data_IF_774020650627
#
_entry.id   IF_774020650627
#
_cell.length_a   1.000
_cell.length_b   1.000
_cell.length_c   1.000
_cell.angle_alpha   90.00
_cell.angle_beta   90.00
_cell.angle_gamma   90.00
#
_symmetry.space_group_name_H-M   'P 1'
#
loop_
_entity.id
_entity.type
_entity.pdbx_description
1 polymer ?
#
# COMPACT_ATOMS: atom_id res chain seq x y z
N UNK A 1 13.61 -7.35 -29.49
CA UNK A 1 12.27 -7.74 -29.44
C UNK A 1 12.23 -8.86 -28.41
N UNK A 2 13.02 -10.66 -29.01
CA UNK A 2 12.61 -11.43 -27.90
C UNK A 2 13.33 -11.42 -27.13
N UNK A 3 13.88 -11.00 -26.13
CA UNK A 3 14.49 -10.39 -24.93
C UNK A 3 13.35 -10.24 -23.70
N UNK A 4 12.76 -9.34 -24.27
CA UNK A 4 12.03 -8.78 -23.48
C UNK A 4 10.32 -9.69 -22.98
N UNK A 5 10.21 -10.57 -23.64
CA UNK A 5 9.15 -11.77 -23.82
C UNK A 5 9.71 -12.97 -23.33
N UNK A 6 11.08 -12.91 -22.92
CA UNK A 6 11.82 -13.93 -22.22
C UNK A 6 11.78 -13.33 -20.81
N UNK A 7 11.63 -12.12 -20.64
CA UNK A 7 11.84 -12.42 -19.21
C UNK A 7 10.54 -12.07 -19.04
N UNK A 8 9.29 -11.96 -19.33
CA UNK A 8 8.12 -11.89 -18.78
C UNK A 8 7.59 -13.25 -18.62
N UNK A 9 7.86 -14.04 -19.69
CA UNK A 9 7.74 -15.37 -19.44
C UNK A 9 8.28 -16.19 -17.98
N UNK A 10 9.71 -15.94 -17.72
CA UNK A 10 10.05 -16.07 -16.63
C UNK A 10 9.75 -15.59 -15.53
N UNK A 11 9.70 -14.27 -15.45
CA UNK A 11 8.50 -14.14 -14.26
C UNK A 11 7.51 -14.48 -14.16
N UNK A 12 6.56 -14.83 -15.19
CA UNK A 12 5.00 -15.21 -15.14
C UNK A 12 5.32 -16.82 -14.42
N UNK A 13 7.00 -17.51 -14.84
CA UNK A 13 7.05 -18.81 -14.86
C UNK A 13 7.44 -18.91 -13.29
N UNK A 14 7.88 -17.66 -12.45
CA UNK A 14 8.12 -17.71 -11.18
C UNK A 14 7.36 -17.93 -9.73
N UNK A 15 6.08 -17.01 -10.73
CA UNK A 15 4.93 -16.41 -9.59
C UNK A 15 3.88 -17.90 -10.08
N UNK A 16 3.53 -18.51 -10.87
CA UNK A 16 3.04 -19.76 -11.19
C UNK A 16 3.76 -20.69 -10.41
N UNK A 17 4.81 -20.80 -10.15
CA UNK A 17 5.62 -21.70 -8.89
C UNK A 17 5.64 -21.49 -7.45
N UNK A 18 5.80 -20.34 -7.04
CA UNK A 18 5.50 -19.35 -6.18
C UNK A 18 3.88 -19.49 -4.90
N UNK A 19 3.23 -19.67 -5.65
CA UNK A 19 1.63 -19.74 -5.29
C UNK A 19 1.88 -21.80 -5.02
N UNK A 20 2.23 -22.85 -5.33
CA UNK A 20 2.15 -23.71 -4.98
C UNK A 20 2.77 -24.45 -3.38
N UNK A 21 3.58 -23.67 -3.09
CA UNK A 21 4.02 -24.16 -1.79
C UNK A 21 2.94 -23.98 -0.92
N UNK A 22 2.13 -25.28 -1.02
CA UNK A 22 1.21 -25.40 0.24
C UNK A 22 1.93 -25.65 1.37
N UNK A 23 2.52 -24.65 2.62
CA UNK A 23 3.31 -24.49 4.06
C UNK A 23 2.15 -25.62 4.44
N UNK A 24 2.59 -26.64 5.17
CA UNK A 24 1.72 -27.79 6.48
C UNK A 24 1.35 -26.46 7.21
N UNK A 25 0.36 -25.67 7.42
CA UNK A 25 -0.33 -25.29 7.96
C UNK A 25 -0.20 -25.59 9.68
N UNK A 26 1.01 -26.11 9.82
CA UNK A 26 1.43 -26.58 11.67
C UNK A 26 0.33 -25.61 12.69
N UNK A 27 -0.94 -26.46 12.77
CA UNK A 27 -1.42 -26.43 14.15
C UNK A 27 -1.09 -24.36 14.76
N UNK A 28 -1.56 -23.60 14.21
CA UNK A 28 -1.66 -22.24 14.54
C UNK A 28 -3.10 -22.36 15.61
N UNK A 29 -2.57 -22.43 16.82
CA UNK A 29 -4.00 -22.20 17.83
C UNK A 29 -4.23 -21.49 17.30
N UNK A 30 -5.94 -21.30 17.53
CA UNK A 30 -7.04 -20.18 17.25
C UNK A 30 -6.77 -18.61 18.16
N UNK A 31 -5.73 -18.63 18.00
CA UNK A 31 -5.33 -17.56 19.01
C UNK A 31 -5.31 -15.80 18.41
N UNK A 32 -4.85 -16.37 17.45
CA UNK A 32 -4.77 -15.13 16.78
C UNK A 32 -6.26 -14.70 16.08
N UNK A 33 -6.80 -13.48 16.21
CA UNK A 33 -7.24 -12.57 15.78
C UNK A 33 -7.15 -12.20 14.26
N UNK A 34 -7.95 -13.13 13.16
CA UNK A 34 -7.45 -11.97 11.44
C UNK A 34 -8.34 -11.48 11.55
N UNK A 35 -7.61 -9.72 11.83
CA UNK A 35 -8.30 -8.56 11.20
C UNK A 35 -6.83 -7.73 11.32
N UNK A 36 -7.23 -6.73 10.18
CA UNK A 36 -5.90 -5.56 10.19
C UNK A 36 -5.76 -5.22 11.55
N UNK A 37 -6.82 -4.89 12.61
CA UNK A 37 -6.41 -4.56 14.18
C UNK A 37 -5.21 -5.41 15.10
N UNK A 38 -5.63 -6.53 14.96
CA UNK A 38 -4.17 -7.32 15.32
C UNK A 38 -2.79 -7.69 14.73
N UNK A 39 -2.98 -7.41 13.62
CA UNK A 39 -1.53 -7.85 12.84
C UNK A 39 -0.77 -6.58 12.90
N UNK A 40 0.52 -6.57 12.16
CA UNK A 40 1.45 -5.98 12.10
C UNK A 40 0.73 -4.51 11.16
N UNK A 41 1.11 -3.26 10.79
CA UNK A 41 0.74 -2.20 10.32
C UNK A 41 0.48 -2.68 8.54
N UNK A 42 1.51 -3.75 8.09
CA UNK A 42 1.71 -3.62 6.67
C UNK A 42 0.93 -4.99 6.38
N UNK A 43 -0.30 -5.89 7.49
CA UNK A 43 -0.59 -6.85 6.92
C UNK A 43 -1.88 -7.35 6.13
N UNK A 44 -2.32 -6.57 6.44
CA UNK A 44 -3.71 -5.80 5.90
C UNK A 44 -3.90 -4.25 6.02
N UNK A 45 -3.21 -3.62 4.71
CA UNK A 45 -2.84 -2.17 4.92
C UNK A 45 -4.50 -1.75 4.22
N UNK A 46 -4.39 0.00 4.53
CA UNK A 46 -5.41 0.45 4.01
C UNK A 46 -4.43 0.79 2.41
N UNK A 47 -5.50 0.78 1.46
CA UNK A 47 -4.77 0.92 0.49
C UNK A 47 -3.77 1.98 0.00
N UNK A 48 -3.13 2.86 -0.17
CA UNK A 48 -2.87 4.00 -0.86
C UNK A 48 -3.78 4.95 -1.63
N UNK A 49 -4.71 5.77 -1.74
CA UNK A 49 -5.56 6.60 -2.74
C UNK A 49 -4.51 6.94 -4.30
N UNK A 50 -5.13 6.60 -5.34
CA UNK A 50 -4.22 7.10 -6.23
C UNK A 50 -5.08 8.71 -6.48
N UNK A 51 -4.23 9.82 -7.45
CA UNK A 51 -4.70 11.05 -7.36
C UNK A 51 -5.80 10.71 -8.29
N UNK A 52 -6.17 9.89 -8.99
CA UNK A 52 -6.47 9.87 -10.76
C UNK A 52 -5.57 10.13 -12.08
N UNK A 53 -4.57 10.33 -11.77
CA UNK A 53 -3.53 10.48 -12.91
C UNK A 53 -2.91 9.46 -12.90
N UNK A 54 -1.82 8.97 -14.18
CA UNK A 54 -0.24 8.32 -13.87
C UNK A 54 0.44 8.92 -14.38
N UNK A 55 1.74 8.45 -13.53
CA UNK A 55 2.76 8.93 -13.39
C UNK A 55 3.17 8.73 -15.21
N UNK A 56 4.04 10.39 -15.88
CA UNK A 56 5.14 10.08 -17.18
C UNK A 56 6.07 9.49 -17.23
N UNK A 57 6.96 9.29 -15.87
CA UNK A 57 8.33 8.87 -15.60
C UNK A 57 8.06 7.88 -15.15
N UNK A 58 9.76 7.40 -15.16
CA UNK A 58 9.78 6.01 -14.13
C UNK A 58 10.28 6.77 -13.18
N UNK A 59 9.59 6.06 -12.02
CA UNK A 59 10.01 6.70 -10.95
C UNK A 59 10.02 5.15 -9.68
N UNK A 60 11.40 5.64 -9.13
CA UNK A 60 11.80 5.19 -8.04
C UNK A 60 11.79 5.90 -6.73
N UNK A 61 11.38 5.14 -5.71
CA UNK A 61 10.68 5.46 -4.23
C UNK A 61 11.51 4.61 -3.44
N UNK A 62 11.92 5.47 -2.20
CA UNK A 62 12.47 4.61 -1.19
C UNK A 62 12.32 5.79 0.02
N UNK A 63 11.56 4.76 1.07
CA UNK A 63 10.28 5.19 2.33
C UNK A 63 11.26 4.82 3.39
N UNK A 64 11.22 5.25 4.45
CA UNK A 64 11.54 5.09 5.76
C UNK A 64 9.94 5.17 6.45
N UNK A 65 9.49 4.21 7.20
CA UNK A 65 8.11 4.50 7.45
C UNK A 65 8.29 3.48 9.38
N UNK A 66 8.10 4.73 9.97
CA UNK A 66 7.84 4.30 11.36
C UNK A 66 6.28 4.34 12.03
N UNK A 67 5.67 2.81 12.63
CA UNK A 67 4.39 3.00 13.15
C UNK A 67 4.59 2.99 14.63
N UNK A 68 4.15 4.10 15.56
CA UNK A 68 3.68 3.51 16.93
C UNK A 68 2.88 3.16 17.21
N UNK A 69 2.56 1.97 18.18
CA UNK A 69 1.36 1.72 17.99
C UNK A 69 0.44 2.48 19.11
N UNK A 70 -0.88 1.81 19.37
CA UNK A 70 -1.55 2.59 20.61
C UNK A 70 -1.42 1.92 21.78
N UNK A 71 -0.92 0.70 21.96
CA UNK A 71 -0.26 -0.17 22.79
C UNK A 71 1.09 0.22 22.92
N UNK A 72 1.40 1.33 22.46
CA UNK A 72 3.32 1.49 22.38
C UNK A 72 4.14 0.58 21.83
N UNK A 73 3.61 -0.32 21.27
CA UNK A 73 4.50 -1.27 19.90
C UNK A 73 4.88 -0.11 19.20
N UNK A 74 6.31 -0.43 18.32
CA UNK A 74 6.78 0.14 17.50
C UNK A 74 7.44 -0.76 16.44
N UNK A 75 6.78 -0.14 15.34
CA UNK A 75 7.44 -1.08 13.44
C UNK A 75 7.97 -0.26 13.14
N UNK A 76 9.50 -0.56 12.24
CA UNK A 76 9.92 0.14 11.51
C UNK A 76 10.13 -0.65 10.51
N UNK A 77 9.42 0.07 9.25
CA UNK A 77 10.02 -0.35 7.49
C UNK A 77 10.60 -0.05 6.91
N UNK A 78 11.53 -0.27 5.49
CA UNK A 78 11.79 0.83 4.46
C UNK A 78 11.24 -0.19 3.36
N UNK A 79 10.58 0.72 2.41
CA UNK A 79 9.63 0.28 1.45
C UNK A 79 10.25 0.74 -0.20
N UNK A 80 10.14 -0.12 -0.36
CA UNK A 80 10.82 0.43 -2.25
C UNK A 80 10.02 0.05 -3.12
N UNK A 81 9.71 1.20 -3.78
CA UNK A 81 8.22 1.10 -4.74
C UNK A 81 9.34 1.49 -5.99
N UNK A 82 9.06 1.09 -7.14
CA UNK A 82 8.82 1.62 -8.72
C UNK A 82 7.94 1.72 -9.34
N UNK A 83 7.72 2.41 -10.55
CA UNK A 83 6.53 2.77 -11.52
C UNK A 83 6.83 3.18 -12.26
N UNK A 84 6.88 2.27 -13.34
CA UNK A 84 7.00 2.23 -14.68
C UNK A 84 5.69 3.02 -15.85
N UNK A 85 5.90 3.85 -16.51
CA UNK A 85 4.85 4.16 -17.78
C UNK A 85 5.08 2.59 -19.12
N UNK A 86 4.08 2.30 -18.98
CA UNK A 86 3.92 1.06 -20.08
C UNK A 86 4.16 1.98 -21.78
N UNK A 87 4.97 1.39 -22.16
CA UNK A 87 4.63 2.27 -23.70
C UNK A 87 3.76 3.45 -23.98
N UNK A 88 3.05 4.06 -23.07
CA UNK A 88 2.29 5.35 -22.95
C UNK A 88 2.74 6.13 -21.56
N UNK A 89 1.89 7.28 -22.22
CA UNK A 89 1.61 8.00 -20.42
C UNK A 89 0.03 7.56 -19.80
N UNK A 90 -0.37 6.38 -20.36
CA UNK A 90 -1.96 6.25 -19.63
C UNK A 90 -1.83 5.26 -19.02
N UNK A 91 -0.68 4.17 -19.03
CA UNK A 91 -0.97 2.94 -18.21
C UNK A 91 0.92 2.88 -17.43
N UNK A 92 0.48 2.81 -16.07
CA UNK A 92 1.93 2.20 -15.28
C UNK A 92 1.76 1.26 -14.60
N UNK A 93 2.91 0.21 -14.69
CA UNK A 93 3.05 -0.45 -13.63
C UNK A 93 3.69 0.12 -13.07
N UNK A 94 3.31 -0.72 -11.43
CA UNK A 94 3.85 -0.32 -10.23
C UNK A 94 4.13 -1.49 -9.54
N UNK A 95 5.59 -1.42 -8.94
CA UNK A 95 6.01 -3.04 -8.24
C UNK A 95 6.26 -2.48 -6.72
N UNK A 96 5.68 -2.82 -5.46
CA UNK A 96 6.34 -1.81 -4.23
C UNK A 96 6.11 -3.56 -3.24
N UNK A 97 7.29 -2.63 -1.81
CA UNK A 97 7.30 -3.99 -1.03
C UNK A 97 7.74 -3.51 0.03
N UNK A 98 8.21 -3.38 1.51
CA UNK A 98 8.30 -3.42 2.64
C UNK A 98 9.31 -4.76 2.75
N UNK A 99 10.41 -4.39 2.13
CA UNK A 99 11.71 -5.36 2.09
C UNK A 99 12.57 -5.41 3.56
N UNK A 100 11.84 -4.82 4.39
CA UNK A 100 12.59 -5.02 5.78
C UNK A 100 11.83 -4.55 7.10
N UNK A 101 11.24 -5.26 8.04
CA UNK A 101 10.82 -4.86 9.21
C UNK A 101 11.31 -4.84 9.90
N UNK A 102 11.89 -4.08 11.01
CA UNK A 102 11.71 -4.06 12.59
C UNK A 102 10.46 -3.91 13.67
N UNK A 103 9.90 -4.77 14.01
CA UNK A 103 9.12 -4.86 15.25
C UNK A 103 9.42 -4.96 16.51
N UNK A 104 8.85 -4.39 18.25
CA UNK A 104 8.90 -4.57 18.98
C UNK A 104 7.25 -4.73 19.63
N UNK A 105 6.84 -5.67 20.18
CA UNK A 105 5.40 -5.82 21.14
C UNK A 105 5.66 -5.35 22.25
N UNK A 106 5.05 -4.69 23.28
CA UNK A 106 4.93 -4.47 24.16
C UNK A 106 3.84 -5.98 25.26
N UNK A 107 3.50 -5.49 26.15
CA UNK A 107 3.08 -7.08 26.81
C UNK A 107 1.74 -6.48 26.98
N UNK A 108 0.93 -5.32 26.60
CA UNK A 108 -0.31 -4.87 26.24
C UNK A 108 -0.51 -5.46 25.04
N UNK A 109 0.10 -5.15 23.86
CA UNK A 109 0.02 -5.71 22.63
C UNK A 109 -0.39 -7.20 22.21
N UNK A 110 0.67 -7.66 22.82
CA UNK A 110 1.00 -8.97 22.96
C UNK A 110 -0.25 -9.91 23.52
N UNK A 111 -0.74 -9.08 24.94
CA UNK A 111 -2.16 -9.87 25.41
C UNK A 111 -2.92 -9.36 24.75
N UNK A 112 -3.13 -8.22 23.95
CA UNK A 112 -3.88 -7.98 22.93
C UNK A 112 -4.61 -8.86 21.01
N UNK A 113 -3.61 -9.25 20.48
CA UNK A 113 -3.12 -9.80 19.93
C UNK A 113 -2.74 -11.64 20.13
N UNK A 114 -3.25 -12.05 21.51
CA UNK A 114 -3.30 -13.71 22.27
C UNK A 114 -1.95 -14.25 22.12
N UNK A 115 -1.07 -13.61 21.73
CA UNK A 115 0.54 -13.82 21.53
C UNK A 115 1.33 -13.70 22.95
N UNK A 116 0.61 -13.68 24.25
CA UNK A 116 1.48 -13.66 25.12
C UNK A 116 2.01 -15.25 25.65
N UNK A 117 1.64 -16.13 25.51
CA UNK A 117 1.84 -17.95 25.91
C UNK A 117 3.23 -17.96 24.97
N UNK A 118 2.77 -17.64 23.36
CA UNK A 118 3.78 -17.23 22.45
C UNK A 118 5.15 -16.77 22.90
N UNK A 119 5.14 -15.46 23.30
CA UNK A 119 6.44 -15.01 24.05
C UNK A 119 6.84 -15.54 25.04
N UNK A 120 6.32 -16.16 25.55
CA UNK A 120 7.19 -17.12 26.96
C UNK A 120 7.83 -17.77 26.32
N UNK A 121 7.75 -18.42 25.20
CA UNK A 121 8.44 -19.83 24.94
C UNK A 121 10.08 -19.13 23.74
N UNK A 122 8.88 -18.61 22.67
CA UNK A 122 9.57 -17.34 21.69
C UNK A 122 9.77 -15.88 21.46
N UNK A 123 10.93 -15.59 21.50
CA UNK A 123 12.09 -14.43 22.21
C UNK A 123 10.77 -13.80 20.52
N UNK A 124 11.32 -14.10 19.59
CA UNK A 124 10.72 -13.36 18.26
C UNK A 124 9.18 -12.69 18.33
N UNK A 125 8.37 -13.25 19.22
CA UNK A 125 7.14 -13.07 19.37
C UNK A 125 7.03 -11.41 19.90
N UNK A 126 7.80 -10.92 21.08
CA UNK A 126 8.68 -9.34 21.62
C UNK A 126 9.33 -8.44 20.77
N UNK A 127 9.99 -9.26 19.60
CA UNK A 127 10.99 -8.17 19.11
C UNK A 127 11.84 -9.20 17.66
N UNK A 128 11.75 -8.64 16.88
CA UNK A 128 11.99 -9.36 15.44
C UNK A 128 12.23 -8.52 14.36
N UNK A 129 12.85 -9.16 13.27
CA UNK A 129 12.81 -8.63 11.87
C UNK A 129 12.52 -9.85 10.45
N UNK A 130 11.83 -9.09 10.26
CA UNK A 130 10.86 -9.62 8.99
C UNK A 130 10.56 -9.19 7.50
N UNK A 131 10.45 -9.53 6.53
CA UNK A 131 10.38 -9.15 5.39
C UNK A 131 9.22 -8.91 4.87
N UNK A 132 8.38 -7.99 4.05
CA UNK A 132 6.93 -7.86 3.73
C UNK A 132 6.44 -8.50 2.50
N UNK A 133 4.87 -8.63 1.70
CA UNK A 133 4.65 -9.00 0.46
C UNK A 133 4.99 -7.84 -0.23
N UNK A 134 4.91 -8.50 -1.71
CA UNK A 134 5.16 -8.02 -2.85
C UNK A 134 4.06 -7.41 -3.31
N UNK A 135 3.83 -6.48 -3.86
CA UNK A 135 2.69 -5.52 -4.91
C UNK A 135 2.96 -5.77 -5.99
N UNK A 136 2.34 -5.56 -6.79
CA UNK A 136 1.99 -5.14 -7.95
C UNK A 136 0.28 -4.53 -8.38
N UNK A 137 0.84 -3.69 -9.06
CA UNK A 137 -0.34 -3.00 -9.67
C UNK A 137 -0.70 -2.15 -11.36
N UNK A 138 -1.11 -2.53 -11.93
CA UNK A 138 -1.23 -1.90 -12.92
C UNK A 138 -2.55 -0.74 -13.20
N UNK A 139 -2.60 0.55 -13.46
CA UNK A 139 -3.07 1.98 -13.12
C UNK A 139 -2.95 2.27 -14.94
N UNK A 140 -4.54 2.93 -14.92
CA UNK A 140 -4.83 3.08 -16.35
C UNK A 140 -5.67 4.27 -16.12
N UNK A 141 -4.82 5.75 -16.69
CA UNK A 141 -5.91 6.94 -17.03
C UNK A 141 -7.09 6.84 -18.51
N UNK A 142 -8.13 6.55 -17.96
CA UNK A 142 -9.04 6.31 -18.79
C UNK A 142 -9.89 7.57 -19.09
N UNK A 143 -9.75 9.07 -18.31
CA UNK A 143 -10.03 9.74 -19.00
C UNK A 143 -9.53 10.90 -18.51
N UNK A 144 -8.74 11.81 -19.12
CA UNK A 144 -8.30 13.06 -18.97
C UNK A 144 -8.99 14.25 -18.72
N UNK A 145 -8.93 15.20 -17.67
CA UNK A 145 -9.81 16.28 -17.11
C UNK A 145 -9.74 17.35 -18.27
N UNK A 146 -11.10 17.59 -18.59
CA UNK A 146 -11.41 18.27 -19.28
C UNK A 146 -12.60 19.82 -18.67
N UNK A 147 -12.80 20.80 -19.24
CA UNK A 147 -13.57 21.85 -17.79
C UNK A 147 -14.53 21.62 -17.36
N UNK A 148 -15.74 20.45 -17.83
CA UNK A 148 -16.62 19.94 -16.84
C UNK A 148 -16.47 18.36 -16.07
N UNK A 149 -15.17 17.71 -17.25
CA UNK A 149 -15.10 16.35 -17.35
C UNK A 149 -13.28 16.20 -15.74
N UNK A 150 -13.91 15.34 -14.78
CA UNK A 150 -12.95 14.56 -13.90
C UNK A 150 -11.45 14.09 -15.22
N UNK A 151 -10.36 13.96 -14.56
CA UNK A 151 -9.49 13.05 -14.71
C UNK A 151 -10.20 11.37 -14.24
N UNK A 152 -10.04 10.44 -14.53
CA UNK A 152 -10.44 9.59 -14.26
C UNK A 152 -9.23 8.06 -14.22
N UNK A 153 -8.79 7.81 -13.22
CA UNK A 153 -7.74 6.34 -13.35
C UNK A 153 -8.80 5.24 -12.57
N UNK A 154 -8.21 4.03 -13.11
CA UNK A 154 -8.87 2.70 -12.82
C UNK A 154 -7.07 2.12 -11.57
N UNK A 155 -7.49 1.62 -11.31
CA UNK A 155 -6.41 0.71 -10.80
C UNK A 155 -6.36 -0.91 -10.66
N UNK A 156 -6.05 -1.88 -11.28
CA UNK A 156 -6.17 -3.13 -10.59
C UNK A 156 -4.62 -3.44 -9.28
N UNK A 157 -5.20 -4.32 -8.75
CA UNK A 157 -3.40 -4.88 -7.40
C UNK A 157 -3.77 -5.79 -7.44
N UNK A 158 -2.71 -6.67 -7.08
CA UNK A 158 -2.20 -8.15 -6.55
C UNK A 158 -1.63 -7.37 -5.31
N UNK A 159 -1.60 -8.25 -3.83
CA UNK A 159 -0.88 -8.52 -3.18
C UNK A 159 -0.51 -9.91 -2.96
N UNK A 160 1.13 -10.02 -3.03
CA UNK A 160 1.50 -11.91 -3.11
C UNK A 160 1.69 -12.49 -1.53
N UNK A 161 1.89 -13.84 -1.13
CA UNK A 161 1.76 -14.09 -0.09
C UNK A 161 3.30 -14.68 0.33
N UNK A 162 4.07 -13.52 0.43
CA UNK A 162 5.90 -13.36 0.54
C UNK A 162 5.88 -12.55 2.03
N UNK A 163 5.43 -12.90 2.41
CA UNK A 163 5.43 -11.30 4.01
C UNK A 163 5.49 -12.99 4.79
N UNK A 164 6.37 -12.95 5.76
CA UNK A 164 7.10 -13.77 6.88
C UNK A 164 6.41 -13.51 8.45
N UNK A 165 6.39 -14.18 9.43
CA UNK A 165 6.12 -14.23 10.28
C UNK A 165 4.67 -14.39 10.49
N UNK A 166 3.62 -14.98 10.19
CA UNK A 166 2.51 -15.18 10.20
C UNK A 166 2.38 -15.77 12.07
N UNK A 167 3.21 -16.24 12.27
CA UNK A 167 3.05 -16.78 14.03
C UNK A 167 3.35 -15.58 14.63
N UNK A 168 3.85 -14.40 14.63
CA UNK A 168 3.73 -13.27 15.40
C UNK A 168 2.94 -12.08 14.80
N UNK A 169 2.27 -12.31 14.34
CA UNK A 169 1.19 -11.60 13.66
C UNK A 169 1.60 -10.39 13.05
N UNK A 170 2.36 -10.55 12.21
CA UNK A 170 3.13 -9.84 11.31
C UNK A 170 2.70 -9.70 9.68
N UNK A 171 2.73 -10.70 8.88
CA UNK A 171 1.93 -10.61 7.34
C UNK A 171 1.47 -11.38 7.66
N UNK A 172 -0.06 -11.75 6.66
CA UNK A 172 -0.48 -12.83 6.65
C UNK A 172 -0.10 -13.47 5.30
N UNK A 173 -0.28 -14.84 5.74
CA UNK A 173 0.36 -15.92 4.73
C UNK A 173 -0.53 -16.27 3.22
N UNK A 174 -0.91 -14.86 2.68
CA UNK A 174 -2.41 -14.94 2.00
C UNK A 174 -2.08 -13.75 0.48
N UNK A 175 -2.75 -14.16 -0.70
CA UNK A 175 -2.76 -13.54 -1.48
C UNK A 175 -3.21 -12.41 -1.38
N UNK A 176 -3.70 -10.95 -1.67
CA UNK A 176 -4.51 -10.71 -1.68
C UNK A 176 -5.21 -9.80 -3.39
N UNK A 177 -6.26 -8.57 -3.45
CA UNK A 177 -6.18 -7.84 -4.68
C UNK A 177 -7.19 -7.10 -4.20
N UNK A 178 -6.76 -5.71 -5.16
CA UNK A 178 -8.08 -4.62 -5.17
C UNK A 178 -7.81 -3.92 -6.55
N UNK A 179 -9.54 -3.55 -6.40
CA UNK A 179 -9.67 -2.23 -7.93
C UNK A 179 -10.40 -1.17 -7.10
N UNK A 180 -9.80 -0.17 -7.66
CA UNK A 180 -10.48 1.16 -7.69
C UNK A 180 -10.41 1.83 -8.57
N UNK A 181 -11.36 2.92 -8.89
CA UNK A 181 -11.29 4.01 -9.52
C UNK A 181 -11.53 5.52 -8.81
N UNK A 182 -10.62 6.33 -9.47
CA UNK A 182 -10.56 7.33 -8.82
C UNK A 182 -10.81 8.42 -9.52
N UNK A 183 -11.34 9.42 -8.88
CA UNK A 183 -12.01 10.63 -9.98
C UNK A 183 -11.50 11.82 -9.35
N UNK A 184 -10.94 12.54 -10.05
CA UNK A 184 -10.13 13.67 -9.69
C UNK A 184 -9.80 15.31 -10.36
N UNK A 185 -10.24 16.42 -9.82
CA UNK A 185 -9.82 17.60 -10.73
C UNK A 185 -9.15 18.58 -9.69
N UNK A 186 -8.93 18.99 -10.85
CA UNK A 186 -7.64 20.49 -10.77
C UNK A 186 -8.36 21.93 -10.99
N UNK A 187 -7.87 22.28 -10.77
CA UNK A 187 -7.82 24.18 -10.72
C UNK A 187 -6.71 24.75 -10.19
N UNK A 188 -6.20 25.08 -11.42
CA UNK A 188 -4.62 26.16 -11.06
C UNK A 188 -4.97 27.42 -11.16
N UNK A 189 -4.20 28.29 -10.17
CA UNK A 189 -4.47 29.27 -10.11
C UNK A 189 -3.38 30.59 -9.50
N UNK A 190 -3.35 31.51 -9.41
CA UNK A 190 -2.26 32.28 -9.29
C UNK A 190 -1.30 32.90 -10.80
N UNK A 191 -0.16 32.92 -10.51
CA UNK A 191 0.28 34.06 -11.88
C UNK A 191 1.08 33.25 -12.66
N UNK A 192 0.89 32.97 -13.70
CA UNK A 192 1.55 31.94 -14.65
C UNK A 192 0.91 30.46 -14.11
N UNK A 193 0.21 29.95 -13.54
CA UNK A 193 -0.95 29.53 -13.29
C UNK A 193 0.83 28.47 -12.07
N UNK A 194 0.68 29.01 -11.14
CA UNK A 194 1.83 28.52 -10.56
C UNK A 194 1.32 27.87 -9.28
N UNK A 195 0.20 27.63 -9.01
CA UNK A 195 -0.02 27.15 -8.21
C UNK A 195 -1.64 25.74 -8.59
N UNK A 196 -1.79 24.87 -7.79
CA UNK A 196 -2.65 23.65 -8.12
C UNK A 196 -3.41 23.36 -7.37
N UNK A 197 -4.86 23.68 -7.15
CA UNK A 197 -5.53 22.30 -5.99
C UNK A 197 -6.56 21.48 -6.66
N UNK A 198 -5.93 19.93 -6.12
CA UNK A 198 -6.89 19.32 -6.71
C UNK A 198 -7.67 18.27 -5.69
N UNK A 199 -8.85 18.14 -6.10
CA UNK A 199 -9.50 17.00 -5.51
C UNK A 199 -9.90 16.18 -6.22
N UNK A 200 -10.06 15.06 -5.17
CA UNK A 200 -9.70 13.29 -5.54
C UNK A 200 -11.08 12.73 -4.85
N UNK A 201 -12.18 11.88 -5.55
CA UNK A 201 -12.81 10.79 -4.54
C UNK A 201 -11.97 8.95 -5.24
N UNK A 202 -12.02 8.24 -4.32
CA UNK A 202 -12.51 6.70 -4.56
C UNK A 202 -12.74 6.07 -4.38
N UNK A 203 -13.37 4.93 -4.93
CA UNK A 203 -14.32 3.96 -4.70
C UNK A 203 -13.93 2.68 -5.04
N UNK A 204 -13.77 1.75 -4.74
CA UNK A 204 -13.26 0.48 -5.28
C UNK A 204 -13.86 -1.00 -4.43
N UNK A 205 -12.74 -1.93 -4.53
CA UNK A 205 -13.17 -3.01 -3.57
C UNK A 205 -12.21 -4.04 -3.45
N UNK A 206 -11.78 -4.59 -2.51
CA UNK A 206 -10.48 -5.60 -1.80
C UNK A 206 -11.43 -7.06 -1.40
N UNK A 207 -10.15 -7.63 -1.81
CA UNK A 207 -10.07 -9.02 -0.88
C UNK A 207 -9.01 -9.52 -0.26
N UNK A 208 -8.95 -9.64 0.99
CA UNK A 208 -7.59 -10.46 1.43
C UNK A 208 -8.07 -11.46 1.75
N UNK A 209 -7.67 -12.06 1.37
CA UNK A 209 -7.70 -13.86 0.83
C UNK A 209 -7.13 -14.52 2.84
N UNK A 210 -8.38 -15.06 3.79
CA UNK A 210 -7.87 -15.19 4.80
C UNK A 210 -8.18 -16.59 5.16
N UNK A 211 -8.21 -17.30 6.16
CA UNK A 211 -8.23 -18.62 6.18
C UNK A 211 -9.15 -19.40 6.06
N UNK A 212 -9.38 -21.06 6.14
CA UNK A 212 -10.77 -21.93 6.02
C UNK A 212 -11.49 -21.21 4.90
N UNK A 213 -10.81 -20.79 3.78
CA UNK A 213 -11.36 -20.11 2.09
C UNK A 213 -12.29 -19.14 1.90
N UNK A 214 -12.37 -18.45 3.49
CA UNK A 214 -13.18 -16.88 3.66
C UNK A 214 -11.74 -15.68 3.06
N UNK A 215 -13.19 -15.17 2.77
CA UNK A 215 -12.72 -13.50 1.60
C UNK A 215 -13.12 -12.83 2.97
N UNK A 216 -11.91 -12.24 3.52
CA UNK A 216 -12.26 -10.84 3.91
C UNK A 216 -12.28 -9.78 2.67
N UNK A 217 -13.67 -10.12 1.92
CA UNK A 217 -14.49 -8.63 0.98
C UNK A 217 -14.46 -7.35 1.71
N UNK A 218 -14.17 -6.50 0.86
CA UNK A 218 -14.23 -4.63 1.56
C UNK A 218 -14.66 -3.97 0.46
N UNK A 219 -15.38 -3.05 0.89
CA UNK A 219 -15.76 -1.92 -0.54
C UNK A 219 -14.67 -0.86 0.52
N UNK A 220 -13.77 -0.34 -0.75
CA UNK A 220 -12.82 0.80 0.00
C UNK A 220 -13.19 1.68 -0.74
N UNK A 221 -13.09 2.94 -0.13
CA UNK A 221 -13.19 4.32 -0.33
C UNK A 221 -11.79 5.22 0.06
N UNK A 222 -11.74 6.62 -0.56
CA UNK A 222 -11.02 7.76 -0.20
C UNK A 222 -11.58 8.68 -0.66
N UNK A 223 -10.90 10.14 0.05
CA UNK A 223 -10.86 11.39 -0.41
C UNK A 223 -9.73 11.99 -0.41
N UNK A 224 -9.28 12.77 -1.02
CA UNK A 224 -8.09 13.86 -1.35
C UNK A 224 -7.70 15.29 -1.48
N UNK A 225 -7.80 15.78 -0.56
CA UNK A 225 -7.11 17.49 -1.47
C UNK A 225 -6.02 17.57 -1.08
N UNK A 226 -5.34 18.12 -2.39
CA UNK A 226 -3.90 18.56 -2.29
C UNK A 226 -3.60 19.93 -3.04
N UNK A 227 -2.92 21.05 -2.27
CA UNK A 227 -2.63 22.02 -2.69
C UNK A 227 -0.82 21.98 -2.87
N UNK A 228 -0.91 22.11 -4.21
CA UNK A 228 0.36 22.67 -4.67
C UNK A 228 1.08 24.03 -4.98
N UNK A 229 2.07 24.40 -4.54
CA UNK A 229 2.65 25.43 -4.48
C UNK A 229 4.17 25.81 -4.97
N UNK A 230 4.07 26.44 -6.44
CA UNK A 230 5.51 25.65 -7.25
C UNK A 230 5.82 24.27 -7.04
N UNK A 231 7.10 24.58 -5.72
CA UNK A 231 7.67 23.12 -5.53
C UNK A 231 7.08 22.45 -4.67
N UNK A 232 6.70 23.01 -3.64
CA UNK A 232 5.73 22.29 -2.19
C UNK A 232 4.28 21.93 -2.80
N UNK A 233 3.99 20.86 -1.80
CA UNK A 233 3.02 20.23 -1.73
C UNK A 233 2.45 19.95 -0.19
N UNK A 234 1.03 20.03 0.05
CA UNK A 234 0.32 19.93 0.71
C UNK A 234 -0.88 18.89 0.10
N UNK A 235 -0.88 17.58 0.94
CA UNK A 235 -2.01 16.52 0.65
C UNK A 235 -2.79 16.23 1.98
N UNK A 236 -3.73 16.20 1.77
CA UNK A 236 -4.58 15.64 3.23
C UNK A 236 -5.34 14.37 2.25
N UNK A 237 -5.38 13.41 2.97
CA UNK A 237 -6.02 12.08 2.15
C UNK A 237 -7.19 11.24 3.38
N UNK A 238 -7.89 11.24 3.42
CA UNK A 238 -9.27 9.88 4.33
C UNK A 238 -9.38 8.83 3.33
N UNK A 239 -9.22 7.75 4.05
CA UNK A 239 -8.84 5.98 3.69
C UNK A 239 -9.32 5.81 4.28
N UNK A 240 -10.50 4.24 3.85
CA UNK A 240 -10.55 3.09 4.53
C UNK A 240 -11.12 2.32 3.50
N UNK A 241 -11.30 0.74 4.20
CA UNK A 241 -12.18 -0.19 3.68
C UNK A 241 -12.90 -0.83 5.19
N UNK A 242 -14.16 -0.81 4.23
CA UNK A 242 -15.16 -1.52 5.16
C UNK A 242 -15.31 -3.11 4.79
N UNK A 243 -14.35 -4.08 5.86
CA UNK A 243 -15.20 -5.71 5.27
C UNK A 243 -16.66 -6.14 5.58
N UNK A 244 -16.58 -6.96 5.16
CA UNK A 244 -18.02 -7.22 5.62
C UNK A 244 -18.10 -8.69 6.48
N UNK A 245 -17.45 -8.97 6.72
CA UNK A 245 -16.80 -9.84 8.01
C UNK A 245 -17.21 -9.16 9.50
N UNK A 246 -18.12 -9.91 10.03
CA UNK A 246 -18.39 -9.41 11.65
C UNK A 246 -17.83 -10.15 12.51
N UNK A 247 -16.89 -11.18 12.63
CA UNK A 247 -16.13 -11.91 13.64
C UNK A 247 -15.30 -12.45 13.07
N UNK A 248 -14.34 -12.30 13.63
CA UNK A 248 -12.60 -12.76 13.05
C UNK A 248 -12.03 -13.87 14.52
N UNK A 249 -12.78 -14.31 15.41
CA UNK A 249 -12.06 -15.76 15.98
C UNK A 249 -13.52 -16.91 16.30
N UNK A 250 -12.85 -17.91 17.10
CA UNK A 250 -13.90 -18.85 17.06
C UNK A 250 -15.20 -18.43 18.29
N UNK A 251 -14.50 -17.61 18.85
CA UNK A 251 -15.89 -17.22 19.72
C UNK A 251 -16.55 -16.43 19.85
N UNK A 252 -16.76 -15.77 18.33
CA UNK A 252 -17.61 -15.19 17.59
C UNK A 252 -16.79 -13.39 17.96
N UNK A 253 -15.66 -13.29 18.34
CA UNK A 253 -15.06 -11.78 18.53
C UNK A 253 -14.95 -10.67 17.48
N UNK A 254 -15.38 -9.54 17.61
CA UNK A 254 -15.79 -8.70 16.69
C UNK A 254 -15.00 -7.87 15.50
N UNK A 255 -14.56 -8.68 14.14
CA UNK A 255 -13.80 -8.75 13.31
C UNK A 255 -13.31 -8.00 13.24
N UNK A 256 -13.18 -6.45 13.60
CA UNK A 256 -12.41 -4.97 13.84
C UNK A 256 -11.79 -4.92 12.62
N UNK A 257 -12.40 -4.59 10.98
CA UNK A 257 -11.92 -4.96 9.95
C UNK A 257 -12.27 -3.81 8.89
N UNK A 258 -12.45 -2.44 9.51
CA UNK A 258 -13.08 -1.54 9.30
C UNK A 258 -12.23 -0.24 9.29
N UNK A 259 -10.99 -0.41 9.25
CA UNK A 259 -10.08 0.49 9.27
C UNK A 259 -10.59 1.60 8.45
N UNK A 260 -9.56 2.74 9.26
CA UNK A 260 -9.74 3.91 8.53
C UNK A 260 -8.42 4.94 8.84
N UNK A 261 -8.05 5.92 7.65
CA UNK A 261 -7.05 6.28 8.24
C UNK A 261 -6.72 7.81 7.80
N UNK A 262 -6.48 8.76 8.11
CA UNK A 262 -6.22 10.15 8.11
C UNK A 262 -4.64 10.44 7.76
N UNK A 263 -4.56 11.02 6.86
CA UNK A 263 -2.95 11.23 6.67
C UNK A 263 -2.50 12.48 5.49
N UNK A 264 -1.72 13.57 6.03
CA UNK A 264 -1.08 14.36 6.17
C UNK A 264 0.06 14.17 5.59
N UNK A 265 0.24 14.73 3.58
CA UNK A 265 1.94 14.28 3.67
C UNK A 265 2.41 15.82 2.66
N UNK A 266 3.43 16.58 3.53
CA UNK A 266 4.56 17.29 2.46
C UNK A 266 5.24 16.80 1.53
N UNK A 267 5.29 17.15 0.35
CA UNK A 267 6.27 17.03 -1.01
C UNK A 267 7.02 18.47 -0.73
N UNK A 268 8.33 18.26 -1.44
CA UNK A 268 9.27 18.74 -1.96
C UNK A 268 9.88 18.39 -3.23
N UNK A 269 9.12 18.75 -4.33
CA UNK A 269 10.01 18.94 -5.36
C UNK A 269 11.43 19.27 -5.85
N UNK A 270 12.38 19.15 -6.86
CA UNK A 270 13.38 19.65 -7.19
C UNK A 270 14.32 18.91 -8.55
N UNK A 271 13.95 19.70 -9.62
CA UNK A 271 14.79 18.97 -10.52
C UNK A 271 14.08 17.53 -10.77
N UNK A 272 14.76 16.25 -10.84
CA UNK A 272 13.77 15.06 -10.79
C UNK A 272 13.71 14.65 -9.63
N UNK A 273 13.99 14.76 -8.48
CA UNK A 273 14.21 14.42 -6.75
C UNK A 273 12.22 15.05 -6.07
N UNK A 274 11.55 14.10 -5.69
CA UNK A 274 10.54 14.59 -5.02
C UNK A 274 11.00 14.11 -3.59
N UNK A 275 11.06 15.03 -2.32
CA UNK A 275 11.21 14.60 -1.11
C UNK A 275 9.65 14.43 -0.19
N UNK A 276 9.34 13.75 0.86
CA UNK A 276 8.28 13.66 1.26
C UNK A 276 8.12 13.19 2.24
N UNK A 277 7.75 13.65 3.44
CA UNK A 277 7.38 13.55 4.86
C UNK A 277 5.47 13.24 4.69
N UNK A 278 5.75 12.36 6.04
CA UNK A 278 3.84 12.32 6.06
C UNK A 278 3.70 11.70 7.59
N UNK A 279 2.88 12.31 7.90
CA UNK A 279 2.04 11.68 9.28
C UNK A 279 0.69 10.91 8.67
N UNK A 280 -0.11 9.57 9.40
CA UNK A 280 -0.68 9.37 9.36
C UNK A 280 -1.15 8.57 10.73
N UNK A 281 -2.59 8.85 10.91
CA UNK A 281 -3.52 8.24 12.37
C UNK A 281 -4.17 7.58 11.95
N UNK A 282 -4.35 6.43 12.53
CA UNK A 282 -5.38 5.22 12.35
C UNK A 282 -6.56 6.01 12.94
N UNK A 283 -7.67 6.28 12.25
CA UNK A 283 -8.70 6.79 12.67
C UNK A 283 -9.82 5.66 13.54
N UNK A 284 -10.19 4.34 12.92
CA UNK A 284 -10.61 3.10 13.08
C UNK A 284 -10.09 2.01 12.76
N UNK A 285 -10.07 1.06 13.57
CA UNK A 285 -9.63 -0.99 13.33
C UNK A 285 -8.10 -0.94 12.75
N UNK A 286 -7.10 0.78 12.92
CA UNK A 286 -6.06 0.71 12.69
C UNK A 286 -5.22 1.43 13.73
N UNK A 287 -4.36 0.84 14.65
CA UNK A 287 -4.51 1.56 16.01
C UNK A 287 -2.72 1.73 15.86
N UNK A 288 -2.41 2.29 14.69
CA UNK A 288 -1.21 2.80 14.92
C UNK A 288 -1.22 4.01 14.57
N UNK A 289 -0.25 5.06 14.90
CA UNK A 289 0.67 6.34 14.42
C UNK A 289 1.53 5.92 13.07
N UNK A 290 1.39 6.25 12.11
CA UNK A 290 2.31 6.51 11.23
C UNK A 290 3.15 7.92 10.59
N UNK A 291 4.45 7.35 10.62
CA UNK A 291 5.60 9.07 10.22
C UNK A 291 6.10 7.75 9.21
N UNK A 292 6.43 8.92 8.44
CA UNK A 292 6.76 8.34 6.81
C UNK A 292 7.46 9.58 6.24
N UNK A 293 9.12 9.15 5.89
CA UNK A 293 10.02 10.09 5.41
C UNK A 293 10.02 9.39 4.25
N UNK A 294 10.35 9.48 2.69
CA UNK A 294 10.86 9.30 1.39
C UNK A 294 11.51 10.20 0.52
N UNK A 295 12.26 9.62 -0.41
CA UNK A 295 12.59 10.25 -1.79
C UNK A 295 12.71 9.70 -3.05
N UNK A 296 12.33 9.88 -3.87
CA UNK A 296 11.71 9.51 -4.74
C UNK A 296 12.25 10.22 -6.31
N UNK A 297 13.26 9.58 -7.24
CA UNK A 297 13.57 10.28 -8.39
C UNK A 297 13.22 9.57 -9.47
N UNK A 298 12.68 10.93 -10.61
CA UNK A 298 12.16 10.26 -11.69
C UNK A 298 12.85 10.44 -13.08
N UNK A 299 12.66 10.17 -13.81
CA UNK A 299 13.54 9.16 -15.35
C UNK A 299 12.16 9.52 -16.44
N UNK A 300 12.94 10.20 -17.28
CA UNK A 300 11.67 10.55 -18.31
C UNK A 300 12.35 9.66 -19.40
N UNK A 301 11.63 8.32 -19.32
CA UNK A 301 12.50 7.24 -20.00
C UNK A 301 11.24 7.33 -21.54
N UNK A 302 10.47 8.26 -21.66
CA UNK A 302 9.48 8.42 -22.84
C UNK A 302 9.85 8.94 -23.55
N UNK A 303 10.42 9.49 -23.53
CA UNK A 303 11.38 10.86 -24.48
C UNK A 303 12.47 9.95 -24.87
N UNK A 304 13.31 9.45 -24.03
CA UNK A 304 14.73 8.99 -24.39
C UNK A 304 14.34 7.69 -24.93
N UNK A 305 13.02 7.15 -25.73
CA UNK A 305 12.72 6.11 -26.48
C UNK A 305 12.24 7.08 -27.70
N UNK A 306 11.85 8.08 -27.63
CA UNK A 306 11.55 8.77 -29.06
C UNK A 306 13.17 9.28 -29.53
N UNK A 307 13.62 10.02 -29.11
CA UNK A 307 15.15 10.09 -29.38
C UNK A 307 16.03 9.03 -30.40
N UNK A 308 16.05 7.78 -29.69
CA UNK A 308 16.67 6.82 -30.13
C UNK A 308 15.97 6.16 -31.31
N UNK A 309 14.78 6.46 -32.01
CA UNK A 309 14.00 6.35 -33.15
C UNK A 309 14.08 7.12 -33.96
N UNK A 310 14.44 8.44 -33.93
CA UNK A 310 14.93 9.68 -34.99
C UNK A 310 16.39 9.32 -35.49
N UNK A 311 17.25 8.71 -34.44
CA UNK A 311 19.17 8.22 -34.99
C UNK A 311 18.81 7.20 -35.90
#
# INVERSE_FOLDING_TARGET
MPRLTTVFLLLSYSLVTAGQTTIARTNYSAATLISPYYFGPNAFPVPEMLDGTTSHDLRIELMANHYYGFKRDHTTDFTFRVTIPLFTRYVNLTVWMPFVEWYSNTAARLSECRLTELASTDTKARKGVTSGDVYFSTDIHVLRQKKYLPDIAIRAALKTASGNDYQYARYYDSPGYFFDATFGKSWSFGAEKSHDLRVAASAGFLCWQTDNGKQNDAVMYGVMLRLRMRALSITETFRGYSGWENTCGENGEIARNRPMVLKTQLGYRVKQWEFQASYQYGVRDYPFHQFQIGASYRINILDLTKKKREE
#
